data_IF_615456203354
#
_entry.id   IF_615456203354
#
_cell.length_a   1.000
_cell.length_b   1.000
_cell.length_c   1.000
_cell.angle_alpha   90.00
_cell.angle_beta   90.00
_cell.angle_gamma   90.00
#
_symmetry.space_group_name_H-M   'P 1'
#
loop_
_entity.id
_entity.type
_entity.pdbx_description
1 polymer ?
#
# COMPACT_ATOMS: atom_id res chain seq x y z
N UNK A 1 -3.59 6.29 20.80
CA UNK A 1 -3.33 6.05 19.45
C UNK A 1 -3.47 4.30 18.92
N UNK A 2 -4.06 3.53 19.61
CA UNK A 2 -4.45 2.10 19.51
C UNK A 2 -5.57 2.09 18.44
N UNK A 3 -6.60 3.11 19.13
CA UNK A 3 -7.90 2.89 18.44
C UNK A 3 -8.05 3.85 17.14
N UNK A 4 -6.76 4.68 16.74
CA UNK A 4 -6.94 4.97 15.41
C UNK A 4 -6.47 4.33 14.34
N UNK A 5 -5.89 3.33 15.15
CA UNK A 5 -5.24 2.06 13.95
C UNK A 5 -6.43 0.85 13.26
N UNK A 6 -7.65 0.56 14.77
CA UNK A 6 -8.51 -0.10 14.56
C UNK A 6 -9.89 0.00 13.73
N UNK A 7 -9.73 1.72 13.87
CA UNK A 7 -10.74 2.64 12.79
C UNK A 7 -10.46 2.41 11.51
N UNK A 8 -8.87 2.94 10.97
CA UNK A 8 -8.34 3.08 9.80
C UNK A 8 -8.70 1.57 9.35
N UNK A 9 -7.67 0.33 9.97
CA UNK A 9 -8.17 -0.70 9.67
C UNK A 9 -9.43 -1.08 8.99
N UNK A 10 -10.70 -0.84 10.18
CA UNK A 10 -11.84 -1.08 9.68
C UNK A 10 -12.26 -0.54 8.00
N UNK A 11 -11.88 0.98 8.41
CA UNK A 11 -12.68 1.86 7.16
C UNK A 11 -11.73 1.41 5.67
N UNK A 12 -10.72 0.72 5.78
CA UNK A 12 -9.92 -0.13 4.82
C UNK A 12 -10.49 -1.17 4.32
N UNK A 13 -10.92 -1.99 4.96
CA UNK A 13 -11.18 -3.24 4.78
C UNK A 13 -12.93 -3.31 4.10
N UNK A 14 -14.12 -2.22 4.49
CA UNK A 14 -15.07 -1.78 4.35
C UNK A 14 -15.02 -1.18 2.77
N UNK A 15 -13.96 -0.53 2.20
CA UNK A 15 -13.30 -0.58 1.16
C UNK A 15 -13.13 -1.47 0.38
N UNK A 16 -12.36 -2.57 0.47
CA UNK A 16 -12.28 -4.02 -0.11
C UNK A 16 -13.36 -4.81 0.16
N UNK A 17 -13.91 -4.60 0.70
CA UNK A 17 -15.38 -5.68 1.25
C UNK A 17 -16.28 -5.29 -0.14
N UNK A 18 -16.25 -3.79 -0.39
CA UNK A 18 -17.29 -2.97 -1.06
C UNK A 18 -16.60 -3.29 -2.61
N UNK A 19 -15.51 -3.60 -2.80
CA UNK A 19 -14.96 -3.54 -4.02
C UNK A 19 -14.65 -5.14 -4.87
N UNK A 20 -14.82 -5.92 -3.81
CA UNK A 20 -14.98 -7.22 -4.27
C UNK A 20 -15.14 -8.41 -3.47
N UNK A 21 -16.42 -7.60 -2.26
CA UNK A 21 -16.78 -8.77 -1.70
C UNK A 21 -17.72 -9.80 -2.21
N UNK A 22 -18.06 -9.46 -3.68
CA UNK A 22 -18.85 -10.48 -4.12
C UNK A 22 -18.38 -11.50 -4.84
N UNK A 23 -17.16 -11.21 -4.79
CA UNK A 23 -15.76 -12.30 -5.46
C UNK A 23 -14.80 -13.60 -4.32
N UNK A 24 -15.43 -12.83 -3.00
CA UNK A 24 -14.55 -13.85 -2.04
C UNK A 24 -15.52 -14.30 -1.11
N UNK A 25 -15.13 -15.51 -0.53
CA UNK A 25 -15.46 -16.07 0.25
C UNK A 25 -15.81 -15.32 1.56
N UNK A 26 -16.55 -15.85 2.46
CA UNK A 26 -16.75 -15.24 3.94
C UNK A 26 -15.33 -15.67 4.71
N UNK A 27 -14.68 -16.42 4.24
CA UNK A 27 -13.20 -17.26 4.56
C UNK A 27 -12.30 -16.07 4.24
N UNK A 28 -12.18 -16.41 2.98
CA UNK A 28 -11.30 -15.22 1.97
C UNK A 28 -11.77 -13.91 2.51
N UNK A 29 -12.54 -13.28 2.83
CA UNK A 29 -13.09 -11.99 3.29
C UNK A 29 -12.70 -11.68 4.87
N UNK A 30 -12.65 -12.98 5.73
CA UNK A 30 -11.84 -13.22 6.91
C UNK A 30 -10.33 -12.85 6.83
N UNK A 31 -9.72 -13.59 6.17
CA UNK A 31 -8.38 -13.17 5.87
C UNK A 31 -7.55 -11.84 5.28
N UNK A 32 -8.89 -11.07 4.54
CA UNK A 32 -8.65 -10.31 3.87
C UNK A 32 -8.51 -9.32 4.98
N UNK A 33 -9.65 -9.33 5.91
CA UNK A 33 -9.31 -8.82 7.31
C UNK A 33 -8.33 -8.38 8.12
N UNK A 34 -8.07 -9.55 8.03
CA UNK A 34 -6.47 -10.25 9.00
C UNK A 34 -5.23 -9.05 8.76
N UNK A 35 -5.69 -9.28 6.90
CA UNK A 35 -4.07 -8.69 6.18
C UNK A 35 -4.39 -7.45 6.12
N UNK A 36 -5.56 -6.65 6.31
CA UNK A 36 -5.25 -5.47 6.30
C UNK A 36 -4.91 -4.68 7.88
N UNK A 37 -5.24 -5.65 8.79
CA UNK A 37 -4.79 -5.54 9.96
C UNK A 37 -3.33 -5.11 10.03
N UNK A 38 -3.17 -6.34 9.44
CA UNK A 38 -1.09 -6.14 9.91
C UNK A 38 -0.85 -5.12 9.07
N UNK A 39 -1.67 -5.38 7.83
CA UNK A 39 -0.77 -4.02 6.82
C UNK A 39 -1.03 -2.55 7.69
N UNK A 40 -1.87 -2.12 7.83
CA UNK A 40 -1.89 -1.06 8.72
C UNK A 40 -1.08 -0.87 9.75
N UNK A 41 -0.17 -1.81 10.48
CA UNK A 41 0.45 -1.89 11.57
C UNK A 41 1.54 -1.52 10.62
N UNK A 42 2.31 -2.52 10.11
CA UNK A 42 3.30 -2.14 9.51
C UNK A 42 3.29 -0.88 8.58
N UNK A 43 2.26 -0.48 8.09
CA UNK A 43 2.61 1.05 7.16
C UNK A 43 2.95 1.97 8.33
N UNK A 44 2.28 1.77 9.74
CA UNK A 44 2.94 2.53 10.54
C UNK A 44 4.43 2.70 11.10
N UNK A 45 4.80 1.86 10.47
CA UNK A 45 6.33 2.05 11.02
C UNK A 45 7.20 2.24 9.24
N UNK A 46 6.58 2.10 8.30
CA UNK A 46 7.16 3.19 7.52
C UNK A 46 6.68 4.32 7.30
N UNK A 47 5.88 4.92 7.97
CA UNK A 47 5.03 6.58 8.24
C UNK A 47 5.90 7.19 9.13
N UNK A 48 6.52 6.15 10.25
CA UNK A 48 7.99 7.00 10.51
C UNK A 48 8.88 7.69 10.50
N UNK A 49 9.46 6.82 9.14
CA UNK A 49 10.45 7.31 8.58
C UNK A 49 10.26 9.15 7.13
N UNK A 50 11.17 10.33 8.15
CA UNK A 50 10.53 10.94 7.98
C UNK A 50 11.29 11.57 6.67
N UNK A 51 10.72 12.02 5.33
CA UNK A 51 10.99 12.07 4.15
C UNK A 51 11.11 13.63 3.95
N UNK A 52 12.08 14.09 3.11
CA UNK A 52 12.08 14.99 2.39
C UNK A 52 11.69 15.66 1.35
N UNK A 53 11.19 16.99 0.83
CA UNK A 53 10.53 16.74 -0.43
C UNK A 53 11.46 16.88 -1.83
N UNK A 54 12.75 16.23 -1.60
CA UNK A 54 13.50 15.88 -2.74
C UNK A 54 13.99 14.59 -2.64
N UNK A 55 13.25 13.87 -1.51
CA UNK A 55 13.56 12.20 -1.78
C UNK A 55 12.80 11.59 -2.92
N UNK A 56 13.24 11.03 -3.59
CA UNK A 56 12.50 10.61 -5.05
C UNK A 56 11.84 9.39 -4.67
N UNK A 57 10.64 8.82 -5.22
CA UNK A 57 10.50 7.68 -5.03
C UNK A 57 11.72 6.66 -5.69
N UNK A 58 11.67 5.18 -5.37
CA UNK A 58 12.66 4.41 -5.97
C UNK A 58 12.97 4.26 -7.44
N UNK A 59 11.85 4.43 -8.05
CA UNK A 59 11.54 4.60 -9.54
C UNK A 59 11.13 5.84 -9.98
N UNK A 60 11.42 6.56 -10.55
CA UNK A 60 10.92 7.75 -11.40
C UNK A 60 10.80 7.74 -13.04
N UNK A 61 10.00 7.82 -13.54
CA UNK A 61 9.21 7.92 -14.56
C UNK A 61 10.64 8.49 -15.77
N UNK A 62 11.34 7.89 -16.69
CA UNK A 62 11.66 8.28 -17.32
C UNK A 62 11.17 8.05 -19.12
N UNK A 63 10.49 9.15 -19.84
CA UNK A 63 10.36 9.09 -20.94
C UNK A 63 11.09 8.48 -21.92
N UNK A 64 10.49 7.40 -23.10
CA UNK A 64 11.34 6.67 -24.12
C UNK A 64 12.04 7.85 -24.79
N UNK A 65 13.21 7.78 -25.11
CA UNK A 65 13.59 9.03 -26.20
C UNK A 65 13.95 8.53 -27.24
N UNK A 66 13.81 7.00 -27.83
CA UNK A 66 14.23 6.84 -29.09
C UNK A 66 15.53 5.90 -28.61
N UNK A 67 16.04 4.99 -29.51
CA UNK A 67 17.53 4.40 -29.02
C UNK A 67 18.73 4.62 -28.83
N UNK A 68 19.35 4.77 -27.80
CA UNK A 68 20.37 5.21 -27.54
C UNK A 68 20.48 4.29 -26.73
N UNK A 69 21.31 3.05 -26.47
CA UNK A 69 21.88 2.18 -26.04
C UNK A 69 23.43 2.49 -25.86
N UNK A 70 23.57 3.68 -24.64
CA UNK A 70 24.78 3.62 -24.28
C UNK A 70 25.55 3.18 -23.18
N UNK A 71 25.53 2.22 -22.91
CA UNK A 71 26.04 1.81 -21.61
C UNK A 71 26.08 2.49 -20.04
N UNK A 72 25.24 1.48 -19.04
CA UNK A 72 25.57 2.01 -17.83
C UNK A 72 26.49 1.17 -17.49
N UNK A 73 27.42 2.27 -16.75
CA UNK A 73 28.56 1.82 -16.23
C UNK A 73 27.95 0.83 -14.72
#
# INVERSE_FOLDING_TARGET
MSDLRREEASLLFEIIRRVYGDRLSPEELEEVRRDVERIVEMSMELRSVKLRNWDEPSFTFRPYRGGEERDAP
#
